data_IF_316804960986
#
_entry.id   IF_316804960986
#
_cell.length_a   1.000
_cell.length_b   1.000
_cell.length_c   1.000
_cell.angle_alpha   90.00
_cell.angle_beta   90.00
_cell.angle_gamma   90.00
#
_symmetry.space_group_name_H-M   'P 1'
#
loop_
_entity.id
_entity.type
_entity.pdbx_description
1 polymer ?
#
# COMPACT_ATOMS: atom_id res chain seq x y z
N UNK A 1 5.79 -1.53 1.62
CA UNK A 1 4.69 -1.91 1.05
C UNK A 1 4.16 -3.22 1.29
N UNK A 2 5.39 -3.95 1.63
CA UNK A 2 4.41 -5.56 2.13
C UNK A 2 3.20 -5.65 2.97
N UNK A 3 4.12 -4.69 3.94
CA UNK A 3 2.83 -4.78 5.38
C UNK A 3 1.49 -4.13 5.04
N UNK A 4 1.54 -3.08 4.09
CA UNK A 4 0.15 -3.07 3.59
C UNK A 4 -0.64 -4.46 2.67
N UNK A 5 0.43 -5.18 2.42
CA UNK A 5 -0.25 -6.19 1.84
C UNK A 5 -0.58 -7.61 2.53
N UNK A 6 -0.10 -7.25 3.87
CA UNK A 6 -0.50 -8.54 5.21
C UNK A 6 0.31 -9.12 5.62
N UNK A 7 2.01 -8.44 5.63
CA UNK A 7 3.31 -8.84 5.79
C UNK A 7 3.24 -8.45 7.46
N UNK A 8 3.62 -9.78 8.37
CA UNK A 8 3.83 -8.99 9.58
C UNK A 8 4.96 -8.61 10.16
N UNK A 9 6.05 -8.96 9.27
CA UNK A 9 7.79 -8.88 9.84
C UNK A 9 7.82 -9.12 11.12
N UNK A 10 7.76 -10.32 11.35
CA UNK A 10 8.33 -10.76 12.79
C UNK A 10 9.38 -11.37 12.79
N UNK A 11 10.02 -11.48 14.08
CA UNK A 11 11.58 -12.56 13.55
C UNK A 11 11.03 -13.81 12.91
N UNK A 12 12.26 -13.99 12.21
CA UNK A 12 11.94 -15.44 11.42
C UNK A 12 10.96 -15.64 10.43
N UNK A 13 10.46 -14.78 10.30
CA UNK A 13 9.25 -14.68 9.04
C UNK A 13 9.65 -14.71 7.64
N UNK A 14 10.74 -14.43 7.43
CA UNK A 14 11.78 -14.31 6.21
C UNK A 14 11.04 -13.10 5.72
N UNK A 15 11.26 -13.59 4.45
CA UNK A 15 11.38 -12.24 2.89
C UNK A 15 9.75 -11.96 2.81
N UNK A 16 8.98 -11.46 2.54
CA UNK A 16 7.89 -11.12 2.25
C UNK A 16 7.59 -11.83 0.61
N UNK A 17 6.72 -12.29 0.05
CA UNK A 17 6.46 -12.77 -1.04
C UNK A 17 5.69 -11.79 -1.88
N UNK A 18 5.83 -11.98 -3.14
CA UNK A 18 5.35 -11.53 -4.27
C UNK A 18 4.30 -10.95 -4.40
N UNK A 19 3.31 -11.63 -3.91
CA UNK A 19 2.01 -11.43 -3.15
C UNK A 19 1.43 -10.53 -2.47
N UNK A 20 2.31 -10.59 -1.42
CA UNK A 20 2.23 -9.33 -0.21
C UNK A 20 2.76 -8.15 -1.33
N UNK A 21 3.58 -8.46 -1.47
CA UNK A 21 4.10 -6.96 -2.32
C UNK A 21 3.41 -6.51 -3.03
N UNK A 22 2.79 -7.09 -4.23
CA UNK A 22 1.86 -6.62 -5.03
C UNK A 22 0.51 -6.21 -4.52
N UNK A 23 0.09 -6.47 -3.62
CA UNK A 23 -1.48 -6.17 -2.34
C UNK A 23 -0.90 -5.14 -1.66
N UNK A 24 0.11 -4.93 -1.31
CA UNK A 24 0.87 -4.09 -0.87
C UNK A 24 0.97 -2.58 -1.60
N UNK A 25 1.31 -2.69 -3.10
CA UNK A 25 1.40 -1.71 -4.01
C UNK A 25 0.25 -1.12 -4.53
N UNK A 26 -0.81 -2.16 -4.63
CA UNK A 26 -1.90 -1.57 -5.38
C UNK A 26 -2.84 -0.61 -3.81
N UNK A 27 -2.53 -1.06 -2.64
CA UNK A 27 -3.21 0.00 -1.85
C UNK A 27 -2.62 1.31 -1.94
N UNK A 28 -1.28 1.37 -1.93
CA UNK A 28 -0.58 2.44 -2.18
C UNK A 28 -0.99 3.11 -3.33
N UNK A 29 -1.10 2.92 -4.14
CA UNK A 29 -1.44 3.24 -5.53
C UNK A 29 -3.28 3.84 -5.27
N UNK A 30 -4.15 3.05 -4.91
CA UNK A 30 -5.32 3.62 -4.16
C UNK A 30 -5.49 4.99 -3.46
N UNK A 31 -4.82 4.80 -2.52
CA UNK A 31 -5.15 5.99 -1.48
C UNK A 31 -3.86 6.89 -2.51
N UNK A 32 -3.28 7.17 -3.15
CA UNK A 32 -2.48 8.06 -3.73
C UNK A 32 -3.22 8.95 -5.00
N UNK A 33 -4.43 7.75 -5.40
CA UNK A 33 -5.14 8.15 -6.20
C UNK A 33 -6.34 9.36 -5.53
N UNK A 34 -6.57 9.02 -4.16
CA UNK A 34 -7.54 9.65 -3.37
C UNK A 34 -7.05 10.69 -2.70
N UNK A 35 -5.53 10.37 -2.31
CA UNK A 35 -5.36 11.69 -1.68
C UNK A 35 -4.96 12.47 -3.08
N UNK A 36 -5.18 13.00 -4.33
CA UNK A 36 -4.91 13.51 -5.49
C UNK A 36 -6.53 13.93 -5.58
N UNK A 37 -7.28 13.44 -5.38
CA UNK A 37 -8.71 13.53 -6.26
C UNK A 37 -9.55 14.71 -4.78
N UNK A 38 -9.25 14.40 -3.32
CA UNK A 38 -9.16 15.37 -2.58
C UNK A 38 -8.72 16.44 -2.45
N UNK A 39 -7.31 16.71 -2.80
CA UNK A 39 -6.24 17.52 -3.31
C UNK A 39 -7.24 18.20 -4.33
N UNK A 40 -7.70 18.28 -5.48
CA UNK A 40 -8.44 18.80 -6.71
C UNK A 40 -9.66 19.14 -5.86
N UNK A 41 -10.66 18.46 -4.96
CA UNK A 41 -12.01 19.23 -4.81
C UNK A 41 -11.88 19.91 -3.92
N UNK A 42 -10.66 20.64 -3.22
CA UNK A 42 -9.70 21.92 -2.09
C UNK A 42 -9.69 22.80 -2.85
N UNK A 43 -9.42 22.78 -3.94
CA UNK A 43 -9.16 23.99 -5.08
C UNK A 43 -10.60 24.23 -5.91
N UNK A 44 -11.36 23.26 -5.95
CA UNK A 44 -12.27 24.32 -6.56
C UNK A 44 -13.32 25.10 -5.53
#
# INVERSE_FOLDING_TARGET
VAMLGGFLARKGDGEPGVKTIWLGLQRVMDFAAGLKFARELQDE
#
